data_IF_797774349876
#
_entry.id   IF_797774349876
#
_cell.length_a   1.000
_cell.length_b   1.000
_cell.length_c   1.000
_cell.angle_alpha   90.00
_cell.angle_beta   90.00
_cell.angle_gamma   90.00
#
_symmetry.space_group_name_H-M   'P 1'
#
loop_
_entity.id
_entity.type
_entity.pdbx_description
1 polymer ?
#
# COMPACT_ATOMS: atom_id res chain seq x y z
N UNK A 1 27.49 0.57 14.37
CA UNK A 1 27.44 0.45 13.22
C UNK A 1 26.30 1.46 13.08
N UNK A 2 26.51 2.85 12.50
CA UNK A 2 25.67 3.99 12.33
C UNK A 2 24.75 3.17 11.63
N UNK A 3 23.20 3.24 11.83
CA UNK A 3 22.18 3.10 11.03
C UNK A 3 22.07 4.29 9.97
N UNK A 4 22.47 4.40 9.01
CA UNK A 4 22.14 5.19 8.01
C UNK A 4 20.61 6.24 8.06
N UNK A 5 20.15 7.51 8.20
CA UNK A 5 19.72 8.02 8.28
C UNK A 5 18.08 7.45 7.28
N UNK A 6 17.14 7.23 7.60
CA UNK A 6 15.36 6.75 6.32
C UNK A 6 14.86 7.20 6.64
N UNK A 7 14.73 8.62 6.13
CA UNK A 7 13.28 9.39 6.45
C UNK A 7 12.40 8.72 5.63
N UNK A 8 12.19 7.74 4.15
CA UNK A 8 10.65 7.14 4.38
C UNK A 8 10.31 5.99 5.69
N UNK A 9 11.11 5.66 6.38
CA UNK A 9 11.21 4.57 7.74
C UNK A 9 11.09 5.67 8.63
N UNK A 10 11.88 6.64 8.96
CA UNK A 10 11.69 7.19 10.12
C UNK A 10 10.43 7.86 10.62
N UNK A 11 9.79 8.69 9.40
CA UNK A 11 8.80 10.42 8.91
C UNK A 11 7.48 9.47 8.07
N UNK A 12 7.53 8.83 7.37
CA UNK A 12 6.47 8.03 6.64
C UNK A 12 6.32 6.64 7.22
N UNK A 13 7.02 6.03 8.17
CA UNK A 13 6.61 4.51 8.24
C UNK A 13 6.79 3.40 7.41
N UNK A 14 7.30 3.81 6.35
CA UNK A 14 7.90 3.02 5.10
C UNK A 14 8.52 2.46 5.42
N UNK A 15 8.87 0.67 5.70
CA UNK A 15 9.90 0.11 5.92
C UNK A 15 10.50 -0.37 5.04
N UNK A 16 11.54 -0.67 5.12
CA UNK A 16 12.84 -1.37 4.06
C UNK A 16 12.65 -2.39 3.17
N UNK A 17 11.53 -2.79 3.46
CA UNK A 17 11.05 -4.01 2.30
C UNK A 17 9.67 -2.97 1.41
N UNK A 18 9.18 -2.29 1.79
CA UNK A 18 8.65 -1.91 1.12
C UNK A 18 8.73 -0.22 0.02
N UNK A 19 10.43 -0.23 0.00
CA UNK A 19 10.77 0.22 -0.26
C UNK A 19 11.91 0.53 -1.82
N UNK A 20 11.90 0.91 -2.30
CA UNK A 20 11.17 2.69 -3.02
C UNK A 20 10.01 2.44 -2.87
N UNK A 21 9.30 3.39 -2.17
CA UNK A 21 7.74 3.33 -2.73
C UNK A 21 7.23 3.98 -3.57
N UNK A 22 5.78 3.33 -4.04
CA UNK A 22 5.25 4.17 -5.06
C UNK A 22 4.41 5.06 -4.82
N UNK A 23 4.04 6.09 -5.73
CA UNK A 23 3.15 7.14 -5.36
C UNK A 23 2.13 7.23 -4.55
N UNK A 24 1.16 6.03 -4.24
CA UNK A 24 0.27 6.06 -3.21
C UNK A 24 0.78 5.67 -1.92
N UNK A 25 1.99 4.52 -2.23
CA UNK A 25 2.56 4.65 -0.78
C UNK A 25 3.19 5.66 0.30
N UNK A 26 3.33 6.82 -0.53
CA UNK A 26 4.44 7.42 -0.11
C UNK A 26 3.16 8.61 0.08
N UNK A 27 2.18 9.09 -0.58
CA UNK A 27 1.06 9.93 0.07
C UNK A 27 0.17 8.80 1.20
N UNK A 28 -0.02 7.88 1.48
CA UNK A 28 -0.29 7.32 3.01
C UNK A 28 -1.66 6.60 1.82
N UNK A 29 -1.73 6.63 1.14
CA UNK A 29 -3.08 5.62 0.37
C UNK A 29 -3.25 4.72 0.13
N UNK A 30 -3.97 3.98 -0.41
CA UNK A 30 -4.59 2.97 -0.89
C UNK A 30 -4.25 2.58 -2.56
N UNK A 31 -3.84 1.19 -2.64
CA UNK A 31 -3.01 1.47 -3.99
C UNK A 31 -4.77 1.71 -5.09
N UNK A 32 -4.21 2.33 -6.20
CA UNK A 32 -5.07 2.64 -6.94
C UNK A 32 -6.52 3.44 -6.61
N UNK A 33 -6.21 4.74 -5.36
CA UNK A 33 -7.18 5.55 -5.14
C UNK A 33 -7.15 6.50 -6.42
N UNK A 34 -8.57 6.82 -6.37
CA UNK A 34 -9.22 7.51 -7.56
C UNK A 34 -9.87 8.94 -7.40
N UNK A 35 -9.97 8.86 -6.21
CA UNK A 35 -10.86 10.24 -5.71
C UNK A 35 -9.75 11.19 -5.70
N UNK A 36 -9.97 13.01 -6.06
CA UNK A 36 -8.96 13.93 -6.26
C UNK A 36 -8.52 14.53 -4.51
N UNK A 37 -10.35 14.47 -4.33
CA UNK A 37 -9.77 14.95 -2.75
C UNK A 37 -9.08 14.12 -2.01
N UNK A 38 -9.58 13.32 -1.99
CA UNK A 38 -8.46 12.03 -0.88
C UNK A 38 -7.45 11.94 -1.65
N UNK A 39 -6.96 12.18 -2.57
CA UNK A 39 -5.32 12.64 -2.97
C UNK A 39 -4.62 13.68 -2.64
N UNK A 40 -5.69 14.39 -2.78
CA UNK A 40 -5.53 16.09 -2.16
C UNK A 40 -5.08 15.98 -0.75
N UNK A 41 -5.76 15.43 -0.06
CA UNK A 41 -5.51 15.60 1.17
C UNK A 41 -4.48 15.04 1.90
N UNK A 42 -4.30 13.54 1.35
CA UNK A 42 -3.64 12.84 2.18
C UNK A 42 -1.72 13.66 1.17
N UNK A 43 -1.78 14.17 0.10
CA UNK A 43 -0.56 14.85 0.32
C UNK A 43 -0.31 16.17 0.92
N UNK A 44 -1.65 16.62 1.23
CA UNK A 44 -1.33 17.96 1.99
C UNK A 44 -0.88 17.32 3.40
N UNK A 45 -1.20 16.75 4.03
CA UNK A 45 -1.22 16.02 5.10
C UNK A 45 0.29 14.92 5.17
N UNK A 46 0.68 15.15 4.18
CA UNK A 46 1.99 14.33 4.61
C UNK A 46 3.42 15.33 4.20
N UNK A 47 3.00 16.22 3.29
CA UNK A 47 3.63 17.54 3.22
C UNK A 47 3.90 18.26 4.49
N UNK A 48 2.72 18.23 5.00
CA UNK A 48 3.22 19.26 6.19
C UNK A 48 3.19 18.85 7.66
N UNK A 49 3.66 17.49 7.40
CA UNK A 49 4.38 16.17 8.24
C UNK A 49 5.86 16.43 7.95
N UNK A 50 6.41 16.39 6.46
CA UNK A 50 7.82 16.75 6.36
C UNK A 50 8.23 17.68 6.57
N UNK A 51 7.52 18.84 6.47
CA UNK A 51 7.80 19.92 6.44
C UNK A 51 8.00 20.79 8.14
N UNK A 52 7.58 19.29 8.79
CA UNK A 52 8.31 19.78 10.41
C UNK A 52 9.44 19.67 10.89
N UNK A 53 10.33 19.24 9.60
CA UNK A 53 11.63 18.27 9.65
C UNK A 53 12.82 19.54 8.84
N UNK A 54 12.38 20.91 8.49
CA UNK A 54 13.20 21.81 7.28
C UNK A 54 14.07 22.42 7.71
N UNK A 55 13.99 22.65 8.85
CA UNK A 55 14.86 23.15 9.88
C UNK A 55 15.67 22.33 10.70
N UNK A 56 16.19 20.76 10.87
CA UNK A 56 16.43 19.79 11.52
C UNK A 56 17.81 19.69 10.83
N UNK A 57 18.43 18.50 11.50
CA UNK A 57 19.85 17.89 10.52
C UNK A 57 19.46 17.44 9.45
N UNK A 58 18.33 16.88 8.99
CA UNK A 58 17.87 16.33 7.84
C UNK A 58 17.10 17.34 7.22
N UNK A 59 17.59 18.58 7.06
CA UNK A 59 16.53 19.01 6.26
C UNK A 59 16.44 18.72 4.38
N UNK A 60 17.87 18.61 4.26
CA UNK A 60 18.18 18.28 2.83
C UNK A 60 17.34 16.89 2.95
N UNK A 61 17.20 15.97 3.70
CA UNK A 61 16.24 15.10 3.14
C UNK A 61 15.10 14.96 3.11
N UNK A 62 13.99 15.84 4.28
CA UNK A 62 12.83 16.76 3.89
C UNK A 62 13.04 17.09 2.84
N UNK A 63 13.68 18.19 2.03
CA UNK A 63 13.03 18.77 0.94
C UNK A 63 13.27 17.98 0.04
N UNK A 64 14.21 16.84 -0.31
CA UNK A 64 13.74 15.81 -1.49
C UNK A 64 12.83 15.18 -0.98
N UNK A 65 12.05 14.52 -0.23
CA UNK A 65 10.98 14.22 0.45
C UNK A 65 9.84 14.82 -0.23
N UNK A 66 9.69 15.85 -0.13
CA UNK A 66 8.62 17.08 -0.33
C UNK A 66 8.75 17.55 -1.62
N UNK A 67 10.00 17.01 -2.58
CA UNK A 67 9.70 17.22 -3.93
C UNK A 67 9.46 15.83 -4.64
N UNK A 68 9.21 14.54 -3.81
CA UNK A 68 8.54 13.44 -4.33
C UNK A 68 7.33 13.16 -3.94
N UNK A 69 6.64 14.12 -2.94
CA UNK A 69 5.44 14.61 -2.38
C UNK A 69 4.54 15.29 -3.75
N UNK A 70 5.12 16.20 -3.71
CA UNK A 70 4.97 17.16 -4.43
C UNK A 70 4.82 16.66 -6.58
N UNK A 71 6.01 15.63 -6.61
CA UNK A 71 5.57 14.94 -8.17
C UNK A 71 4.46 13.99 -8.53
N UNK A 72 4.40 13.11 -6.58
CA UNK A 72 3.38 12.17 -6.72
C UNK A 72 2.18 12.94 -6.68
N UNK A 73 1.31 13.98 -5.76
CA UNK A 73 0.52 14.77 -6.10
C UNK A 73 0.18 15.13 -7.48
N UNK A 74 1.47 15.97 -8.15
CA UNK A 74 0.93 16.05 -9.78
C UNK A 74 0.65 15.24 -10.45
N UNK A 75 1.32 13.77 -10.20
CA UNK A 75 1.01 12.54 -11.19
C UNK A 75 -0.14 11.98 -11.18
N UNK A 76 -0.83 12.01 -9.56
CA UNK A 76 -2.17 11.25 -9.29
C UNK A 76 -3.33 11.80 -9.21
N UNK A 77 -3.40 13.53 -9.11
CA UNK A 77 -4.53 14.44 -9.55
C UNK A 77 -4.39 14.45 -11.06
N UNK A 78 -3.86 14.45 -11.94
CA UNK A 78 -4.10 14.15 -13.32
C UNK A 78 -4.41 13.22 -13.57
N UNK A 79 -5.53 12.66 -14.39
CA UNK A 79 -6.39 11.61 -15.15
C UNK A 79 -5.32 10.81 -15.84
N UNK A 80 -5.06 11.54 -16.76
CA UNK A 80 -4.13 10.86 -17.68
C UNK A 80 -2.89 10.19 -17.43
N UNK A 81 -2.14 11.16 -16.58
CA UNK A 81 -0.92 10.46 -15.83
C UNK A 81 -1.21 9.82 -15.12
N UNK A 82 -2.41 9.73 -13.93
CA UNK A 82 -2.60 8.73 -13.16
C UNK A 82 -2.91 7.40 -13.61
N UNK A 83 -3.64 7.24 -15.17
CA UNK A 83 -3.73 6.12 -15.63
C UNK A 83 -2.74 5.67 -16.50
N UNK A 84 -1.72 6.11 -16.92
CA UNK A 84 -0.43 5.89 -17.73
C UNK A 84 0.47 5.13 -16.58
N UNK A 85 0.53 6.23 -15.20
CA UNK A 85 1.09 5.30 -13.99
C UNK A 85 0.29 4.12 -13.64
N UNK A 86 -0.24 3.67 -13.11
CA UNK A 86 -1.90 2.58 -12.75
C UNK A 86 -0.70 1.73 -13.40
N UNK A 87 -1.43 1.91 -15.05
CA UNK A 87 -0.72 0.54 -16.41
C UNK A 87 0.37 0.08 -15.69
N UNK A 88 1.42 1.14 -15.66
CA UNK A 88 2.77 0.53 -15.61
C UNK A 88 3.21 -0.40 -13.97
N UNK A 89 2.25 0.51 -12.83
CA UNK A 89 2.67 -0.18 -11.50
C UNK A 89 1.84 -1.51 -11.63
N UNK A 90 0.83 -1.55 -12.17
CA UNK A 90 0.26 -3.26 -12.35
C UNK A 90 0.87 -3.96 -12.88
N UNK A 91 1.54 -3.84 -13.95
CA UNK A 91 2.52 -4.78 -14.58
C UNK A 91 3.77 -4.76 -13.86
N UNK A 92 4.27 -3.77 -12.84
CA UNK A 92 5.30 -4.06 -12.08
C UNK A 92 5.50 -4.89 -11.27
N UNK A 93 3.51 -4.83 -10.30
CA UNK A 93 3.40 -5.78 -9.20
C UNK A 93 2.86 -7.39 -10.06
N UNK A 94 2.76 -7.24 -10.91
CA UNK A 94 2.20 -8.87 -11.51
C UNK A 94 3.63 -9.38 -12.08
N UNK A 95 4.49 -9.08 -12.19
CA UNK A 95 6.14 -9.24 -12.32
C UNK A 95 6.67 -9.81 -11.39
N UNK A 96 6.30 -9.00 -9.90
CA UNK A 96 7.15 -9.21 -8.57
C UNK A 96 6.11 -10.34 -8.56
N UNK A 97 4.64 -10.67 -8.18
CA UNK A 97 4.56 -11.81 -7.97
C UNK A 97 4.28 -12.88 -8.54
N UNK A 98 4.58 -12.97 -10.12
CA UNK A 98 5.49 -14.09 -10.73
C UNK A 98 6.77 -14.71 -10.53
N UNK A 99 7.71 -13.42 -9.99
CA UNK A 99 8.62 -13.90 -9.76
C UNK A 99 9.08 -14.81 -8.50
N UNK A 100 7.63 -14.57 -6.95
CA UNK A 100 7.79 -15.19 -5.91
C UNK A 100 7.28 -16.44 -6.54
N UNK A 101 6.05 -16.62 -7.20
CA UNK A 101 5.06 -17.96 -7.03
C UNK A 101 5.79 -19.05 -7.97
N UNK A 102 7.55 -18.88 -8.41
CA UNK A 102 7.78 -19.83 -9.27
C UNK A 102 8.83 -21.17 -7.69
N UNK A 103 8.01 -22.36 -7.64
CA UNK A 103 8.62 -23.02 -6.76
C UNK A 103 10.21 -23.19 -7.41
N UNK A 104 11.26 -23.82 -6.80
CA UNK A 104 12.76 -24.60 -7.37
C UNK A 104 11.75 -25.76 -8.01
N UNK A 105 11.73 -25.94 -8.92
CA UNK A 105 10.89 -27.55 -9.67
C UNK A 105 11.79 -28.41 -9.17
N UNK A 106 11.21 -29.17 -8.06
CA UNK A 106 12.01 -30.34 -7.90
C UNK A 106 11.75 -31.42 -9.23
N UNK A 107 12.89 -31.04 -9.95
CA UNK A 107 12.73 -32.43 -10.79
C UNK A 107 12.24 -34.11 -10.17
N UNK A 108 11.18 -34.11 -10.76
CA UNK A 108 11.22 -35.33 -10.19
C UNK A 108 12.55 -36.57 -10.71
N UNK A 109 13.01 -36.94 -9.42
CA UNK A 109 14.23 -38.19 -10.04
C UNK A 109 13.59 -39.25 -10.04
N UNK A 110 13.44 -39.97 -10.87
CA UNK A 110 12.69 -41.13 -11.50
C UNK A 110 14.17 -41.78 -11.27
N UNK A 111 14.24 -42.82 -10.00
CA UNK A 111 15.36 -43.49 -9.66
C UNK A 111 14.48 -44.83 -8.85
N UNK A 112 13.73 -45.66 -9.42
CA UNK A 112 14.00 -47.02 -8.74
C UNK A 112 12.89 -47.46 -7.79
N UNK A 113 11.99 -47.76 -7.94
CA UNK A 113 11.15 -48.77 -7.21
C UNK A 113 11.93 -49.99 -6.76
N UNK A 114 12.07 -50.49 -5.46
CA UNK A 114 12.05 -52.01 -5.02
C UNK A 114 10.56 -52.14 -4.54
N UNK A 115 9.68 -53.57 -4.55
CA UNK A 115 8.88 -53.99 -4.01
C UNK A 115 8.37 -54.40 -2.77
N UNK A 116 7.84 -53.73 -1.94
CA UNK A 116 7.96 -53.83 -0.90
C UNK A 116 6.15 -53.93 -0.39
N UNK A 117 5.77 -55.40 -0.06
CA UNK A 117 5.25 -56.29 0.14
C UNK A 117 3.65 -55.31 1.13
N UNK A 118 2.69 -56.04 0.53
CA UNK A 118 1.56 -55.27 1.03
C UNK A 118 1.17 -55.84 2.83
N UNK A 119 1.15 -54.99 3.45
CA UNK A 119 0.52 -55.69 4.96
C UNK A 119 -0.95 -54.20 5.53
N UNK A 120 -1.90 -54.89 5.14
CA UNK A 120 -3.04 -53.43 5.48
C UNK A 120 -2.70 -53.58 6.94
N UNK A 121 -3.17 -52.74 7.49
CA UNK A 121 -4.33 -52.38 8.68
C UNK A 121 -5.26 -51.75 8.47
N UNK A 122 -6.55 -52.58 8.40
CA UNK A 122 -7.87 -51.86 8.38
C UNK A 122 -7.70 -50.52 9.71
N UNK A 123 -7.93 -49.22 9.65
CA UNK A 123 -8.72 -48.60 10.68
C UNK A 123 -9.20 -47.67 9.84
N UNK A 124 -10.92 -47.82 10.60
CA UNK A 124 -11.34 -46.63 10.53
C UNK A 124 -11.72 -45.04 10.09
N UNK A 125 -12.55 -44.92 9.77
CA UNK A 125 -13.74 -43.54 9.39
C UNK A 125 -13.56 -42.93 10.41
N UNK A 126 -13.01 -41.53 11.08
CA UNK A 126 -14.01 -40.78 11.82
C UNK A 126 -13.89 -39.50 11.11
N UNK A 127 -15.04 -39.09 10.52
CA UNK A 127 -15.71 -37.77 11.00
C UNK A 127 -15.13 -36.16 10.26
N UNK A 128 -15.60 -35.89 9.47
CA UNK A 128 -15.38 -34.62 8.96
C UNK A 128 -16.84 -33.61 10.25
N UNK A 129 -15.85 -32.91 10.47
CA UNK A 129 -17.14 -31.38 10.91
C UNK A 129 -16.46 -30.15 10.14
N UNK A 130 -17.79 -29.85 9.43
CA UNK A 130 -17.49 -28.30 8.67
C UNK A 130 -17.51 -27.50 9.83
N UNK A 131 -16.57 -26.60 9.71
CA UNK A 131 -16.30 -25.09 10.18
C UNK A 131 -17.58 -24.60 9.63
N UNK A 132 -18.36 -23.48 10.10
CA UNK A 132 -19.59 -23.09 9.87
C UNK A 132 -18.88 -21.24 9.65
N UNK A 133 -19.41 -20.86 8.31
CA UNK A 133 -19.06 -19.20 7.81
C UNK A 133 -19.64 -18.23 8.82
N UNK A 134 -18.48 -17.77 9.21
CA UNK A 134 -19.58 -16.68 10.27
C UNK A 134 -19.68 -15.26 9.41
N UNK A 135 -21.07 -14.71 9.25
CA UNK A 135 -21.51 -13.96 7.93
C UNK A 135 -21.21 -12.82 8.85
N UNK A 136 -20.32 -11.75 7.81
CA UNK A 136 -19.97 -10.62 8.46
C UNK A 136 -21.36 -9.17 8.22
N UNK A 137 -21.53 -8.79 9.10
CA UNK A 137 -23.06 -7.97 9.21
C UNK A 137 -22.70 -6.45 8.40
N UNK A 138 -23.18 -5.85 7.76
CA UNK A 138 -22.57 -4.83 6.47
C UNK A 138 -23.22 -3.82 7.38
N UNK A 139 -22.62 -2.96 8.09
CA UNK A 139 -23.09 -1.51 8.88
C UNK A 139 -22.76 -0.55 7.72
N UNK A 140 -24.29 -0.15 7.87
CA UNK A 140 -24.49 1.26 6.85
C UNK A 140 -24.63 2.71 7.77
N UNK A 141 -23.62 3.22 7.06
CA UNK A 141 -23.73 4.34 8.08
C UNK A 141 -24.41 5.23 7.77
N UNK A 142 -25.11 6.24 8.34
CA UNK A 142 -25.86 7.15 7.47
C UNK A 142 -25.32 8.41 7.33
N UNK A 143 -25.19 8.74 5.92
CA UNK A 143 -24.88 10.40 5.31
C UNK A 143 -25.84 11.43 5.98
N UNK A 144 -24.51 11.81 6.68
CA UNK A 144 -25.62 13.55 7.26
C UNK A 144 -25.18 14.11 6.16
N UNK A 145 -26.20 15.07 5.32
CA UNK A 145 -26.30 16.09 4.65
C UNK A 145 -26.37 16.96 6.10
N UNK A 146 -25.27 18.20 5.90
CA UNK A 146 -25.65 19.35 6.41
C UNK A 146 -25.10 21.10 5.85
N UNK A 147 -26.06 21.04 5.20
CA UNK A 147 -26.20 22.52 4.58
C UNK A 147 -25.92 23.44 5.64
N UNK A 148 -25.02 24.16 5.45
CA UNK A 148 -24.83 25.57 5.54
C UNK A 148 -24.19 26.53 5.09
N UNK A 149 -24.80 27.67 4.60
CA UNK A 149 -24.18 28.29 3.68
C UNK A 149 -24.98 29.99 4.32
N UNK A 150 -23.45 31.11 4.69
CA UNK A 150 -23.63 32.23 4.85
C UNK A 150 -22.31 32.45 5.21
N UNK A 151 -21.81 33.57 4.05
CA UNK A 151 -22.12 34.69 3.46
C UNK A 151 -21.65 35.73 4.33
N UNK A 152 -20.50 36.70 3.96
CA UNK A 152 -20.29 38.03 4.12
C UNK A 152 -19.79 38.42 4.79
N UNK A 153 -18.44 39.17 4.11
CA UNK A 153 -17.78 40.20 4.29
C UNK A 153 -17.39 41.31 5.54
N UNK A 154 -16.09 41.98 5.36
CA UNK A 154 -16.16 43.41 5.78
C UNK A 154 -14.41 42.92 6.79
N UNK A 155 -13.39 43.89 6.91
CA UNK A 155 -12.99 45.13 6.26
C UNK A 155 -11.44 45.37 6.14
N UNK A 156 -10.89 45.94 4.88
CA UNK A 156 -10.00 46.73 4.84
C UNK A 156 -9.41 47.11 6.02
N UNK A 157 -8.19 47.34 6.26
CA UNK A 157 -6.53 48.37 5.96
C UNK A 157 -6.57 48.41 7.47
N UNK A 158 -5.61 47.87 7.93
CA UNK A 158 -4.33 48.22 8.63
C UNK A 158 -3.11 48.10 8.89
#
# INVERSE_FOLDING_TARGET
MSEQFDPYHKWLGIPLKDQPPNHYRLLGLDLFESDPDVIEAAAFRQTAHVRTYQLGPHSADSQNLLNEIAAAKVCLLDPQKRAAYDTELRGRLRAADGRRSVPPAVAPSQTTEPPIVPVRPVVLAVGQKPAKPMRRKKSTWPVYAGLGAVALLLVVLL
#
